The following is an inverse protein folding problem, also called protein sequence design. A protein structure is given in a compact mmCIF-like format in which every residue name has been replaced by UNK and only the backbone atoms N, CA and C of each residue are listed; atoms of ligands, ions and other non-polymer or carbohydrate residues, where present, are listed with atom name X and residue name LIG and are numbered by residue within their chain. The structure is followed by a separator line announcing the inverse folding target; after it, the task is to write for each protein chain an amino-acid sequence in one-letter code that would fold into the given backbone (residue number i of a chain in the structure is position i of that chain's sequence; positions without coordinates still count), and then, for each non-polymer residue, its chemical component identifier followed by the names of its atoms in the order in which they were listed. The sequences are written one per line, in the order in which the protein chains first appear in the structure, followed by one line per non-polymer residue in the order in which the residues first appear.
data_IF_322658081361
#
_entry.id   IF_322658081361
#
_cell.length_a   1.000
_cell.length_b   1.000
_cell.length_c   1.000
_cell.angle_alpha   90.00
_cell.angle_beta   90.00
_cell.angle_gamma   90.00
#
_symmetry.space_group_name_H-M   'P 1'
#
loop_
_entity.id
_entity.type
_entity.pdbx_description
1 polymer ?
#
# COMPACT_ATOMS: atom_id res chain seq x y z
N UNK A 1 43.26 21.72 0.20
CA UNK A 1 44.72 21.67 -0.38
C UNK A 1 45.40 21.98 1.02
N UNK A 2 46.01 20.81 1.67
CA UNK A 2 46.16 20.65 3.40
C UNK A 2 47.85 21.26 2.79
N UNK A 3 48.01 22.10 3.72
CA UNK A 3 49.83 23.09 3.56
C UNK A 3 50.19 22.15 4.10
N UNK A 4 51.27 21.48 3.87
CA UNK A 4 52.22 20.47 4.18
C UNK A 4 52.55 21.47 5.85
N UNK A 5 53.12 21.26 6.59
CA UNK A 5 53.47 21.77 7.81
C UNK A 5 54.76 20.82 8.01
N UNK A 6 56.35 21.79 8.41
CA UNK A 6 57.66 20.92 7.76
C UNK A 6 57.90 21.31 9.18
N UNK A 7 58.43 20.38 10.20
CA UNK A 7 59.07 20.74 11.33
C UNK A 7 60.35 20.25 11.12
N UNK A 8 61.33 21.19 11.58
CA UNK A 8 62.47 20.51 11.74
C UNK A 8 63.03 19.90 13.16
N UNK A 9 63.46 18.35 13.08
CA UNK A 9 63.83 18.27 14.61
C UNK A 9 65.02 18.01 15.20
N UNK A 10 65.81 18.80 14.68
CA UNK A 10 67.28 19.01 14.66
C UNK A 10 68.16 17.73 14.28
N UNK A 11 69.34 17.38 14.09
CA UNK A 11 70.06 16.41 13.54
C UNK A 11 69.69 15.98 11.80
N UNK A 12 68.87 16.94 11.54
CA UNK A 12 68.72 16.95 9.73
C UNK A 12 67.61 15.95 9.25
N UNK A 13 66.11 15.54 10.39
CA UNK A 13 65.89 14.76 10.26
C UNK A 13 64.62 16.44 10.13
N UNK A 14 63.83 16.11 8.79
CA UNK A 14 62.53 17.19 9.11
C UNK A 14 61.35 15.94 8.93
N UNK A 15 60.09 16.36 9.95
CA UNK A 15 58.92 15.66 10.11
C UNK A 15 57.46 16.93 9.06
N UNK A 16 57.36 15.84 8.26
CA UNK A 16 55.95 16.30 7.13
C UNK A 16 54.89 16.11 7.71
N UNK A 17 54.16 17.35 8.09
CA UNK A 17 52.68 16.48 8.37
C UNK A 17 51.60 17.41 7.64
N UNK A 18 50.87 16.86 6.94
CA UNK A 18 49.49 17.27 5.76
C UNK A 18 48.28 16.52 6.03
N UNK A 19 47.49 17.38 5.75
CA UNK A 19 46.16 16.97 5.54
C UNK A 19 45.26 16.96 4.05
N UNK A 20 45.15 15.94 3.36
CA UNK A 20 44.29 15.84 2.22
C UNK A 20 42.92 15.50 2.74
N UNK A 21 42.00 15.94 2.04
CA UNK A 21 40.46 15.76 2.58
C UNK A 21 39.90 14.60 1.36
N UNK A 22 40.48 14.69 0.25
CA UNK A 22 40.09 14.90 -1.06
C UNK A 22 41.06 13.24 -1.45
N UNK A 23 39.73 12.32 -2.15
CA UNK A 23 40.59 11.08 -2.76
C UNK A 23 41.13 11.46 -3.96
N UNK A 24 42.11 10.57 -4.54
CA UNK A 24 42.85 11.14 -5.81
C UNK A 24 43.44 10.74 -5.95
N UNK A 25 44.58 10.79 -7.11
CA UNK A 25 46.36 10.41 -7.24
C UNK A 25 47.09 11.87 -6.84
N UNK A 26 47.73 11.85 -6.00
CA UNK A 26 48.33 13.13 -5.86
C UNK A 26 49.92 12.31 -6.34
N UNK A 27 50.78 13.99 -6.16
CA UNK A 27 52.18 14.33 -6.48
C UNK A 27 53.05 15.14 -5.03
N UNK A 28 54.02 14.44 -4.17
CA UNK A 28 54.75 14.92 -3.35
C UNK A 28 55.98 15.88 -3.76
N UNK A 29 55.98 16.89 -4.49
CA UNK A 29 57.06 17.48 -4.76
C UNK A 29 57.69 17.88 -3.92
N UNK A 30 59.26 17.70 -3.22
CA UNK A 30 59.76 17.71 -2.51
C UNK A 30 60.84 18.80 -2.93
N UNK A 31 61.60 19.80 -2.95
CA UNK A 31 62.69 20.78 -3.06
C UNK A 31 63.24 21.37 -2.17
N UNK A 32 65.12 21.18 -2.49
CA UNK A 32 65.54 22.24 -1.71
C UNK A 32 66.08 23.28 -2.65
N UNK A 33 66.36 24.20 -1.75
CA UNK A 33 67.30 25.36 -2.40
C UNK A 33 68.53 24.82 -3.08
N UNK A 34 68.81 25.64 -4.45
CA UNK A 34 70.06 25.43 -4.60
C UNK A 34 70.67 26.63 -5.11
N UNK A 35 71.59 27.94 -4.84
CA UNK A 35 71.72 28.66 -5.05
C UNK A 35 70.64 29.94 -4.52
N UNK A 36 71.26 31.18 -5.15
CA UNK A 36 70.56 32.50 -4.99
C UNK A 36 68.77 32.06 -5.29
N UNK A 37 68.60 31.87 -6.46
CA UNK A 37 67.35 32.02 -7.04
C UNK A 37 66.88 30.32 -7.59
N UNK A 38 67.45 29.09 -7.57
CA UNK A 38 67.13 27.68 -7.91
C UNK A 38 66.50 27.43 -6.76
N UNK A 39 65.54 26.69 -7.08
CA UNK A 39 64.97 24.97 -6.82
C UNK A 39 65.34 23.67 -6.97
N UNK A 40 65.76 23.07 -6.64
CA UNK A 40 65.84 21.39 -7.36
C UNK A 40 65.41 20.13 -6.45
N UNK A 41 64.82 19.95 -7.39
CA UNK A 41 64.02 18.12 -6.39
C UNK A 41 65.05 17.39 -5.84
N UNK A 42 64.85 16.72 -4.27
CA UNK A 42 65.64 15.98 -3.60
C UNK A 42 65.81 14.96 -4.95
N UNK A 43 66.94 13.84 -3.92
CA UNK A 43 66.72 12.92 -4.89
C UNK A 43 65.00 12.11 -4.84
N UNK A 44 64.90 11.32 -5.98
CA UNK A 44 63.45 9.79 -5.99
C UNK A 44 62.25 11.35 -6.10
N UNK A 45 62.36 12.42 -5.42
CA UNK A 45 60.96 13.24 -5.63
C UNK A 45 60.69 13.93 -7.00
N UNK A 46 59.79 14.07 -7.83
CA UNK A 46 58.74 13.54 -7.15
C UNK A 46 58.14 12.45 -6.70
N UNK A 47 57.22 12.23 -5.87
CA UNK A 47 56.54 11.08 -5.39
C UNK A 47 55.44 11.06 -5.77
N UNK A 48 54.78 9.76 -6.48
CA UNK A 48 53.23 9.40 -6.71
C UNK A 48 52.45 8.79 -5.66
N UNK A 49 51.25 9.17 -4.96
CA UNK A 49 50.95 8.89 -4.46
C UNK A 49 49.22 9.19 -4.61
N UNK A 50 48.29 7.53 -4.34
CA UNK A 50 46.79 7.54 -4.15
C UNK A 50 46.37 7.44 -2.84
N UNK A 51 45.30 8.50 -2.51
CA UNK A 51 44.71 8.53 -0.86
C UNK A 51 43.07 8.06 -1.57
N UNK A 52 42.94 6.76 -1.00
CA UNK A 52 41.76 5.91 -1.59
C UNK A 52 40.86 6.70 -0.03
N UNK A 53 39.44 7.07 -0.34
CA UNK A 53 38.20 7.24 0.48
C UNK A 53 38.89 6.60 2.31
N UNK A 54 38.08 7.10 3.15
CA UNK A 54 38.13 6.90 4.44
C UNK A 54 37.30 5.88 4.80
N UNK A 55 37.21 5.48 5.49
CA UNK A 55 36.01 4.61 6.55
C UNK A 55 34.00 5.11 6.29
N UNK A 56 33.50 4.24 5.29
CA UNK A 56 32.48 4.27 5.20
C UNK A 56 31.79 5.78 6.69
N UNK A 57 31.30 6.81 6.62
CA UNK A 57 30.24 7.64 7.35
C UNK A 57 28.96 7.90 7.10
N UNK A 58 28.68 7.08 7.92
CA UNK A 58 26.47 7.04 7.87
C UNK A 58 26.16 8.35 7.57
N UNK A 59 26.25 9.61 7.82
CA UNK A 59 25.93 10.97 7.62
C UNK A 59 26.28 11.45 6.25
N UNK A 60 27.46 10.88 5.40
CA UNK A 60 27.76 11.22 4.16
C UNK A 60 27.28 10.81 3.25
N UNK A 61 27.15 9.04 3.72
CA UNK A 61 26.37 8.28 2.42
C UNK A 61 24.71 9.01 1.71
N UNK A 62 24.76 8.44 0.49
CA UNK A 62 22.96 8.86 -0.02
C UNK A 62 22.60 7.42 -0.23
N UNK A 63 21.24 7.85 -0.40
CA UNK A 63 19.88 6.74 -0.47
C UNK A 63 19.38 7.11 -1.83
N UNK A 64 18.88 6.75 -2.57
CA UNK A 64 18.43 6.53 -3.75
C UNK A 64 17.03 5.57 -4.31
N UNK A 65 15.89 6.03 -4.60
CA UNK A 65 14.92 5.09 -5.30
C UNK A 65 13.18 5.39 -4.79
N UNK A 66 12.52 5.66 -5.75
CA UNK A 66 11.13 5.38 -5.04
C UNK A 66 10.70 4.93 -4.25
N UNK A 67 11.12 3.20 -3.79
CA UNK A 67 11.21 2.15 -3.34
C UNK A 67 11.60 2.74 -1.67
N UNK A 68 12.17 3.95 -1.33
CA UNK A 68 11.90 4.80 -0.26
C UNK A 68 11.23 4.95 0.10
N UNK A 69 10.34 5.35 -0.34
CA UNK A 69 8.79 6.23 -0.30
C UNK A 69 7.25 5.41 -0.61
N UNK A 70 7.19 4.31 -1.85
CA UNK A 70 6.68 4.25 -2.22
C UNK A 70 6.44 2.69 -3.06
N UNK A 71 5.88 2.15 -2.52
CA UNK A 71 5.81 0.39 -3.38
C UNK A 71 4.29 -0.34 -3.46
N UNK A 72 4.27 -1.07 -4.27
CA UNK A 72 2.57 -1.88 -4.54
C UNK A 72 3.21 -3.30 -3.32
N UNK A 73 2.25 -3.51 -2.77
CA UNK A 73 2.14 -5.36 -2.61
C UNK A 73 2.63 -5.84 -3.34
N UNK A 74 3.58 -7.17 -2.77
CA UNK A 74 4.25 -8.15 -3.69
C UNK A 74 4.84 -7.32 -4.94
N UNK A 75 5.46 -6.49 -5.19
CA UNK A 75 6.11 -5.76 -6.25
C UNK A 75 7.71 -6.23 -5.74
N UNK A 76 8.61 -6.57 -5.86
CA UNK A 76 10.24 -6.50 -6.00
C UNK A 76 10.25 -5.06 -5.57
N UNK A 77 11.16 -4.61 -4.69
CA UNK A 77 11.47 -2.95 -5.01
C UNK A 77 12.90 -3.08 -4.47
N UNK A 78 13.90 -1.95 -5.42
CA UNK A 78 14.95 -1.62 -5.36
C UNK A 78 15.41 -0.49 -4.94
N UNK A 79 16.12 -0.17 -3.93
CA UNK A 79 16.47 0.60 -3.61
C UNK A 79 18.30 0.46 -3.47
N UNK A 80 18.86 2.21 -4.14
CA UNK A 80 20.32 2.21 -3.96
C UNK A 80 20.88 2.79 -2.84
N UNK A 81 21.97 2.62 -2.26
CA UNK A 81 23.17 3.45 -1.51
C UNK A 81 24.37 3.48 -1.55
N UNK A 82 24.87 4.71 -1.54
CA UNK A 82 25.92 5.13 -2.77
C UNK A 82 27.01 5.55 -1.10
N UNK A 83 27.74 4.68 -0.80
CA UNK A 83 28.93 4.52 0.67
C UNK A 83 29.83 5.97 0.26
N UNK A 84 30.11 6.40 1.36
CA UNK A 84 31.15 7.93 1.29
C UNK A 84 31.49 7.83 2.94
N UNK A 85 32.96 8.48 2.86
CA UNK A 85 33.64 8.70 3.77
C UNK A 85 33.44 10.23 4.42
N UNK A 86 33.65 10.81 5.45
CA UNK A 86 33.01 11.53 6.03
C UNK A 86 33.14 13.03 5.37
N UNK A 87 34.72 12.82 4.38
CA UNK A 87 34.70 14.21 3.70
C UNK A 87 33.73 13.62 2.19
N UNK A 88 33.10 12.74 2.19
CA UNK A 88 32.01 12.61 1.31
C UNK A 88 32.92 12.55 -0.06
N UNK A 89 33.95 11.51 -0.34
CA UNK A 89 34.78 10.47 -1.15
C UNK A 89 34.12 9.26 -1.12
N UNK A 90 34.02 8.71 -2.15
CA UNK A 90 33.28 7.68 -2.36
C UNK A 90 34.17 6.28 -2.56
N UNK A 91 33.55 5.73 -1.83
CA UNK A 91 34.45 3.93 -1.40
C UNK A 91 34.41 2.93 -2.29
N UNK A 92 36.02 2.67 -2.60
CA UNK A 92 36.63 2.48 -3.47
C UNK A 92 36.26 0.81 -3.42
N UNK A 93 36.26 0.16 -2.06
CA UNK A 93 35.98 -0.81 -1.80
C UNK A 93 34.22 -1.52 -1.31
N UNK A 94 33.43 -2.25 -1.14
CA UNK A 94 32.66 -2.35 0.17
C UNK A 94 32.96 -3.03 1.06
N UNK A 95 32.35 -3.63 1.72
CA UNK A 95 32.33 -4.68 2.77
C UNK A 95 32.09 -3.62 3.87
N UNK A 96 31.14 -2.82 3.73
CA UNK A 96 30.04 -1.76 4.92
C UNK A 96 29.18 -2.32 5.58
N UNK A 97 28.71 -3.03 6.69
CA UNK A 97 27.65 -3.82 7.55
C UNK A 97 26.18 -2.77 7.15
N UNK A 98 25.74 -2.54 6.34
CA UNK A 98 24.91 -2.25 5.74
C UNK A 98 23.65 -3.12 5.97
N UNK A 99 22.47 -2.62 7.10
CA UNK A 99 21.48 -3.08 6.64
C UNK A 99 20.38 -2.51 6.70
N UNK A 100 18.89 -2.75 6.22
CA UNK A 100 17.76 -1.93 6.19
C UNK A 100 16.88 -2.92 6.17
N UNK A 101 15.55 -2.50 7.08
CA UNK A 101 14.12 -3.08 7.43
C UNK A 101 13.59 -2.11 7.44
N UNK A 102 11.85 -2.48 7.32
CA UNK A 102 10.74 -1.37 6.84
C UNK A 102 9.80 -2.54 8.03
N UNK A 103 9.20 -1.10 9.18
CA UNK A 103 8.44 -2.02 10.22
C UNK A 103 7.41 -1.14 10.31
N UNK A 104 5.91 -1.82 9.94
CA UNK A 104 4.82 -1.79 10.37
C UNK A 104 4.40 -1.01 10.77
N UNK A 105 3.26 0.52 11.34
CA UNK A 105 3.01 0.92 11.80
C UNK A 105 2.07 0.49 13.00
N UNK A 106 0.96 -0.60 12.68
CA UNK A 106 -0.08 -1.00 13.13
C UNK A 106 -0.29 -2.46 12.94
N UNK A 107 0.36 -3.42 11.61
CA UNK A 107 0.17 -4.63 11.68
C UNK A 107 1.36 -5.17 12.50
N UNK A 108 1.48 -6.89 13.07
CA UNK A 108 2.21 -7.41 13.91
C UNK A 108 2.92 -8.90 13.31
N UNK A 109 3.49 -8.95 13.41
CA UNK A 109 4.12 -10.66 12.90
C UNK A 109 2.89 -11.28 13.40
N UNK A 110 2.56 -12.56 12.60
CA UNK A 110 1.77 -13.55 13.46
C UNK A 110 2.39 -14.49 13.64
N UNK A 111 1.43 -14.60 14.61
CA UNK A 111 1.67 -16.25 15.58
C UNK A 111 1.18 -17.46 14.27
N UNK A 112 0.89 -17.57 13.56
CA UNK A 112 0.31 -18.39 12.49
C UNK A 112 -1.51 -19.07 13.12
N UNK A 113 -1.49 -18.79 14.22
CA UNK A 113 -2.82 -18.68 14.71
C UNK A 113 -3.99 -18.01 14.62
N UNK A 114 -3.62 -16.17 13.61
CA UNK A 114 -4.57 -15.22 13.55
C UNK A 114 -4.36 -14.25 14.91
N UNK A 115 -3.82 -14.84 15.75
CA UNK A 115 -3.18 -13.57 16.73
C UNK A 115 -1.54 -13.11 16.25
N UNK A 116 -1.05 -12.16 17.30
CA UNK A 116 0.34 -11.49 17.08
C UNK A 116 0.98 -12.05 18.13
N UNK A 117 1.93 -12.40 17.35
CA UNK A 117 3.36 -12.85 18.34
C UNK A 117 3.78 -11.39 19.39
N UNK A 118 4.21 -11.27 20.71
CA UNK A 118 4.14 -10.66 21.58
C UNK A 118 6.15 -10.05 21.58
N UNK A 119 6.25 -9.29 21.96
CA UNK A 119 7.52 -8.17 22.11
C UNK A 119 8.00 -9.10 23.60
N UNK A 120 9.21 -9.34 23.53
CA UNK A 120 10.07 -9.90 24.61
C UNK A 120 11.22 -9.01 25.24
N UNK A 121 11.73 -8.99 26.12
CA UNK A 121 12.81 -8.21 26.52
C UNK A 121 14.12 -8.55 25.69
N UNK A 122 14.28 -9.17 25.06
CA UNK A 122 15.31 -9.63 23.63
C UNK A 122 14.74 -9.21 22.51
N UNK A 123 13.68 -8.65 22.27
CA UNK A 123 13.09 -8.32 20.86
C UNK A 123 13.98 -6.89 20.48
N UNK A 124 15.17 -6.44 20.25
CA UNK A 124 15.64 -5.75 19.68
C UNK A 124 14.94 -4.65 19.00
N UNK A 125 13.98 -5.25 18.00
CA UNK A 125 13.24 -4.19 17.03
C UNK A 125 12.28 -3.72 17.98
N UNK A 126 11.67 -4.41 18.70
CA UNK A 126 10.65 -3.62 19.59
C UNK A 126 10.82 -2.48 20.42
N UNK A 127 11.97 -3.10 20.72
CA UNK A 127 12.56 -1.70 21.50
C UNK A 127 12.94 -0.84 20.68
N UNK A 128 13.76 -0.88 19.36
CA UNK A 128 14.39 0.43 18.44
C UNK A 128 12.44 1.22 17.86
N UNK A 129 11.43 0.22 17.95
CA UNK A 129 10.21 0.64 17.68
C UNK A 129 9.51 1.28 18.77
N UNK A 130 10.10 1.08 20.00
CA UNK A 130 9.47 1.75 20.85
C UNK A 130 8.35 1.10 21.72
N UNK A 131 8.27 -0.26 21.21
CA UNK A 131 7.02 -1.08 22.27
C UNK A 131 7.63 -1.68 23.08
N UNK A 132 6.58 -1.80 24.14
CA UNK A 132 6.96 -2.24 25.39
C UNK A 132 6.76 -4.22 25.41
N UNK A 133 6.99 -4.64 26.51
CA UNK A 133 7.31 -5.87 26.53
C UNK A 133 6.06 -6.73 26.78
N UNK A 134 5.21 -7.32 26.41
CA UNK A 134 3.99 -7.91 26.28
C UNK A 134 2.93 -7.19 25.32
N UNK A 135 3.56 -5.85 24.74
CA UNK A 135 2.69 -5.51 23.31
C UNK A 135 3.03 -6.52 21.92
N UNK A 136 2.21 -6.13 21.40
CA UNK A 136 1.99 -6.71 19.29
C UNK A 136 3.27 -6.51 18.92
N UNK A 137 3.79 -7.49 18.57
CA UNK A 137 5.60 -7.34 17.72
C UNK A 137 5.26 -6.75 16.74
N UNK A 138 5.76 -5.92 16.34
CA UNK A 138 5.42 -5.14 14.37
C UNK A 138 5.95 -5.95 13.83
N UNK A 139 5.47 -5.74 12.17
CA UNK A 139 5.61 -6.59 11.56
C UNK A 139 6.89 -6.51 10.59
N UNK A 140 7.96 -7.02 11.01
CA UNK A 140 8.88 -6.31 10.05
C UNK A 140 9.35 -7.17 8.92
N UNK A 141 9.47 -6.49 7.80
CA UNK A 141 10.54 -7.20 6.61
C UNK A 141 12.04 -6.67 6.24
N UNK A 142 12.36 -7.45 6.09
CA UNK A 142 14.22 -6.97 6.35
C UNK A 142 14.23 -6.82 4.47
N UNK A 143 15.42 -6.09 3.96
CA UNK A 143 16.00 -6.14 2.85
C UNK A 143 17.14 -6.81 2.51
N UNK A 144 16.89 -7.93 1.70
CA UNK A 144 18.39 -8.30 1.06
C UNK A 144 19.64 -6.76 0.78
N UNK A 145 20.39 -7.34 1.00
CA UNK A 145 22.16 -6.59 0.61
C UNK A 145 22.51 -7.06 0.26
N UNK A 146 22.41 -6.71 -1.67
CA UNK A 146 23.63 -6.72 -2.13
C UNK A 146 24.93 -5.72 -2.56
N UNK A 147 26.26 -6.17 -2.12
CA UNK A 147 27.30 -5.21 -2.04
C UNK A 147 28.35 -5.65 -3.74
N UNK A 148 27.90 -4.45 -4.46
CA UNK A 148 28.56 -4.49 -5.68
C UNK A 148 30.14 -4.43 -5.65
N UNK A 149 30.84 -4.64 -4.28
CA UNK A 149 32.35 -4.52 -3.86
C UNK A 149 32.79 -2.80 -4.14
N UNK A 150 32.31 -2.29 -4.38
CA UNK A 150 32.58 -0.50 -4.74
C UNK A 150 31.91 0.16 -3.51
N UNK A 151 31.46 1.55 -3.81
CA UNK A 151 30.65 2.61 -3.23
C UNK A 151 29.09 2.18 -3.30
N UNK A 152 28.59 1.06 -4.57
CA UNK A 152 27.26 0.76 -4.32
C UNK A 152 26.90 -0.63 -3.70
N UNK A 153 25.72 -0.26 -3.23
CA UNK A 153 25.07 -0.95 -2.56
C UNK A 153 23.43 -1.05 -2.84
N UNK A 154 23.06 -2.29 -3.69
CA UNK A 154 21.23 -2.27 -4.23
C UNK A 154 20.52 -3.46 -2.68
N UNK A 155 19.70 -2.68 -2.23
CA UNK A 155 19.05 -3.33 -1.71
C UNK A 155 17.57 -3.60 -2.21
N UNK A 156 16.99 -5.06 -2.11
CA UNK A 156 16.05 -5.51 -2.48
C UNK A 156 15.15 -5.95 -1.47
N UNK A 157 13.42 -5.45 -1.75
CA UNK A 157 12.74 -6.26 -0.86
C UNK A 157 11.14 -6.53 -1.25
N UNK A 158 10.92 -6.70 -1.17
CA UNK A 158 9.01 -7.32 -0.82
C UNK A 158 8.56 -7.15 0.25
N UNK A 159 7.51 -6.39 0.15
CA UNK A 159 6.23 -6.37 1.37
C UNK A 159 4.99 -6.98 0.96
N UNK A 160 4.05 -7.78 1.47
CA UNK A 160 2.94 -8.44 0.99
C UNK A 160 1.57 -7.48 1.92
N UNK A 161 2.02 -7.30 2.89
CA UNK A 161 1.09 -6.32 3.48
C UNK A 161 1.04 -4.91 3.35
N UNK A 162 -0.28 -4.25 3.10
CA UNK A 162 -0.35 -2.83 2.67
C UNK A 162 -0.28 -1.81 3.77
N UNK A 163 0.13 -0.78 3.77
CA UNK A 163 0.28 0.36 4.88
C UNK A 163 1.29 1.19 4.69
N UNK A 164 1.66 1.48 6.33
CA UNK A 164 2.71 2.90 6.09
C UNK A 164 3.54 1.85 7.05
N UNK A 165 4.93 2.38 6.65
CA UNK A 165 5.80 1.80 7.42
C UNK A 165 7.36 2.44 7.84
N UNK A 166 7.93 2.10 8.71
CA UNK A 166 9.10 2.92 9.00
C UNK A 166 10.16 2.39 8.36
N UNK A 167 10.83 3.08 7.14
CA UNK A 167 12.23 1.99 6.08
C UNK A 167 13.18 2.60 6.84
N UNK A 168 14.01 1.90 7.49
CA UNK A 168 15.23 2.28 8.69
C UNK A 168 16.23 1.59 7.45
N UNK A 169 17.05 2.50 6.97
CA UNK A 169 18.76 1.96 6.47
C UNK A 169 19.70 2.34 7.35
N UNK A 170 20.54 1.66 7.61
CA UNK A 170 21.73 2.10 8.61
C UNK A 170 23.04 1.05 8.25
N UNK A 171 24.12 1.89 9.01
CA UNK A 171 25.29 1.20 8.92
C UNK A 171 25.89 0.97 10.33
N UNK A 172 25.84 -0.30 10.63
CA UNK A 172 25.49 -0.90 11.88
C UNK A 172 24.18 0.16 12.63
N UNK A 173 24.85 0.23 13.87
CA UNK A 173 23.38 1.31 14.20
C UNK A 173 23.01 2.31 13.46
N UNK A 174 23.42 2.69 13.19
CA UNK A 174 23.42 4.67 12.79
C UNK A 174 22.86 4.86 11.43
N UNK A 175 21.63 5.39 11.29
CA UNK A 175 20.96 5.90 10.20
C UNK A 175 22.00 6.49 8.92
N UNK A 176 21.59 5.98 7.86
CA UNK A 176 22.36 6.28 6.49
C UNK A 176 21.78 7.99 6.36
N UNK A 177 22.84 8.16 5.85
CA UNK A 177 22.12 9.93 5.44
C UNK A 177 22.16 11.09 6.38
N UNK A 178 22.78 12.39 6.07
CA UNK A 178 23.16 13.67 6.82
C UNK A 178 21.24 14.45 6.72
N UNK A 179 21.36 15.02 7.40
CA UNK A 179 19.94 16.48 8.00
C UNK A 179 19.72 16.85 6.24
N UNK A 180 20.74 17.31 5.66
CA UNK A 180 20.97 17.98 4.15
C UNK A 180 20.74 17.28 3.31
N UNK A 181 20.31 16.17 2.63
CA UNK A 181 20.10 15.13 2.20
C UNK A 181 18.96 14.50 2.10
N UNK A 182 19.25 13.77 2.89
CA UNK A 182 17.89 12.36 2.40
C UNK A 182 18.24 11.48 4.01
N UNK A 183 17.30 11.14 5.00
CA UNK A 183 17.96 10.59 5.98
C UNK A 183 16.97 9.86 6.42
N UNK A 184 17.11 8.45 7.05
CA UNK A 184 16.56 7.80 7.14
C UNK A 184 16.53 7.46 9.11
N UNK A 185 14.88 7.16 9.37
CA UNK A 185 14.07 6.18 8.36
C UNK A 185 12.93 7.04 7.43
N UNK A 186 12.97 6.63 6.80
CA UNK A 186 11.81 6.79 5.33
C UNK A 186 10.62 6.18 6.13
N UNK A 187 9.54 7.70 5.34
CA UNK A 187 8.20 6.83 5.87
C UNK A 187 7.18 6.52 4.45
N UNK A 188 7.47 4.62 4.55
CA UNK A 188 7.27 4.08 3.57
C UNK A 188 6.18 3.51 3.21
N UNK A 189 5.59 3.85 2.24
CA UNK A 189 3.78 3.61 1.66
C UNK A 189 3.74 2.44 1.18
N UNK A 190 2.71 1.42 1.21
CA UNK A 190 2.72 0.20 0.70
C UNK A 190 1.05 0.40 -0.07
N UNK A 191 1.15 0.71 -0.92
CA UNK A 191 -0.42 0.35 -1.39
C UNK A 191 -0.44 -0.79 -1.95
N UNK A 192 -2.16 -1.25 -1.32
CA UNK A 192 -2.24 -2.42 -2.26
C UNK A 192 -2.10 -3.31 -3.23
N UNK A 193 -2.03 -4.40 -3.76
CA UNK A 193 -1.66 -4.82 -5.34
C UNK A 193 -3.55 -5.02 -5.70
N UNK A 194 -3.09 -5.31 -7.46
CA UNK A 194 -4.70 -5.12 -7.71
C UNK A 194 -5.61 -6.39 -7.65
N UNK A 195 -7.36 -5.59 -7.94
CA UNK A 195 -8.15 -6.75 -6.88
C UNK A 195 -7.80 -7.76 -7.49
N UNK A 196 -8.75 -8.56 -6.44
CA UNK A 196 -8.17 -10.05 -6.74
C UNK A 196 -9.68 -11.13 -6.16
N UNK A 197 -10.65 -11.60 -7.28
CA UNK A 197 -11.61 -12.17 -7.48
C UNK A 197 -11.62 -12.81 -6.06
N UNK A 198 -11.06 -14.33 -5.68
CA UNK A 198 -10.78 -15.34 -4.76
C UNK A 198 -10.69 -14.61 -3.52
N UNK A 199 -10.28 -13.03 -3.21
CA UNK A 199 -9.94 -13.15 -2.05
C UNK A 199 -11.18 -12.08 -1.63
N UNK A 200 -11.57 -10.96 -2.70
CA UNK A 200 -12.46 -10.18 -2.27
C UNK A 200 -14.28 -11.24 -1.96
N UNK A 201 -15.16 -10.42 -1.08
CA UNK A 201 -16.08 -10.93 -0.84
C UNK A 201 -17.46 -10.01 -1.40
N UNK A 202 -18.62 -10.48 -1.84
CA UNK A 202 -20.24 -9.81 -1.93
C UNK A 202 -20.86 -10.10 -0.45
N UNK A 203 -21.75 -9.37 -0.05
CA UNK A 203 -22.40 -9.67 0.91
C UNK A 203 -23.80 -8.94 1.23
N UNK A 204 -24.66 -8.81 1.79
CA UNK A 204 -25.61 -8.20 2.02
C UNK A 204 -27.53 -8.03 1.79
N UNK A 205 -28.11 -7.50 2.43
CA UNK A 205 -29.85 -7.78 2.23
C UNK A 205 -29.75 -7.47 0.31
N UNK A 206 -29.36 -6.67 -0.09
CA UNK A 206 -29.75 -6.82 -1.18
C UNK A 206 -29.08 -7.41 -2.37
N UNK A 207 -28.10 -8.35 -1.86
CA UNK A 207 -28.15 -9.51 -2.56
C UNK A 207 -29.02 -10.78 -2.86
N UNK A 208 -30.62 -10.44 -1.85
CA UNK A 208 -30.89 -11.54 -1.71
C UNK A 208 -32.64 -10.73 -1.92
N UNK A 209 -33.21 -9.62 -1.66
CA UNK A 209 -34.22 -8.62 -2.03
C UNK A 209 -34.52 -7.51 -2.46
N UNK A 210 -35.17 -7.41 -3.48
CA UNK A 210 -34.82 -5.84 -3.66
C UNK A 210 -36.79 -5.05 -3.95
N UNK A 211 -37.12 -4.19 -3.84
CA UNK A 211 -38.38 -3.51 -4.28
C UNK A 211 -37.99 -2.80 -5.98
N UNK A 212 -39.02 -3.03 -6.25
CA UNK A 212 -39.20 -2.46 -7.99
C UNK A 212 -38.70 -0.77 -7.86
N UNK A 213 -38.17 -0.06 -9.01
CA UNK A 213 -37.55 1.10 -8.66
C UNK A 213 -37.32 1.90 -7.17
N UNK A 214 -36.41 0.73 -6.14
CA UNK A 214 -35.57 1.36 -4.80
C UNK A 214 -34.56 1.31 -5.18
N UNK A 215 -33.80 2.06 -4.57
CA UNK A 215 -32.85 1.94 -3.87
C UNK A 215 -32.56 0.76 -3.35
N UNK A 216 -31.71 -0.24 -3.84
CA UNK A 216 -31.17 -1.40 -3.26
C UNK A 216 -29.71 -1.38 -3.11
N UNK A 217 -29.24 -2.31 -2.39
CA UNK A 217 -27.39 -1.81 -2.18
C UNK A 217 -27.19 -3.32 -1.68
N UNK A 218 -26.15 -3.80 -1.86
CA UNK A 218 -24.59 -5.27 -1.13
C UNK A 218 -23.75 -4.09 -0.99
N UNK A 219 -22.86 -4.91 -0.40
CA UNK A 219 -21.58 -4.89 0.16
C UNK A 219 -20.40 -5.57 -0.63
N UNK A 220 -19.20 -4.83 -1.25
CA UNK A 220 -18.60 -5.47 -1.75
C UNK A 220 -17.30 -5.40 -0.41
N UNK A 221 -16.24 -6.09 -0.57
CA UNK A 221 -15.09 -6.30 0.28
C UNK A 221 -14.21 -6.56 -0.92
N UNK A 222 -13.34 -5.50 -1.13
CA UNK A 222 -12.32 -5.45 -2.41
C UNK A 222 -11.05 -5.84 -1.62
N UNK A 223 -10.76 -6.73 -2.17
CA UNK A 223 -8.68 -7.10 -1.51
C UNK A 223 -7.58 -7.57 -2.40
N UNK A 224 -7.31 -7.46 -2.05
CA UNK A 224 -6.06 -8.09 -3.14
C UNK A 224 -5.57 -9.43 -2.57
N UNK A 225 -4.67 -10.08 -4.11
CA UNK A 225 -4.44 -11.62 -3.74
C UNK A 225 -3.16 -11.88 -2.28
N UNK A 226 -3.08 -11.02 -1.52
CA UNK A 226 -2.36 -10.75 -0.08
C UNK A 226 -3.38 -10.75 1.11
N UNK A 227 -4.83 -10.41 0.63
CA UNK A 227 -5.92 -10.11 1.32
C UNK A 227 -5.79 -8.39 2.18
N UNK A 228 -5.37 -7.24 1.47
CA UNK A 228 -5.17 -6.35 1.44
C UNK A 228 -6.36 -5.72 1.33
N UNK A 229 -6.79 -4.97 1.73
CA UNK A 229 -8.11 -4.01 1.73
C UNK A 229 -8.21 -2.96 0.18
N UNK A 230 -8.90 -2.99 -0.50
CA UNK A 230 -8.73 -1.40 -1.48
C UNK A 230 -9.45 -0.38 -1.16
N UNK A 231 -10.45 -0.68 -0.36
CA UNK A 231 -11.48 0.48 -0.27
C UNK A 231 -10.98 1.25 1.52
N UNK A 232 -10.13 0.86 1.66
CA UNK A 232 -9.60 1.58 3.45
C UNK A 232 -8.59 2.70 3.46
N UNK A 233 -7.29 2.48 2.36
CA UNK A 233 -6.12 3.11 2.49
C UNK A 233 -6.61 4.83 2.31
N UNK A 234 -5.24 5.25 2.75
CA UNK A 234 -5.27 6.84 2.37
C UNK A 234 -4.91 6.57 0.35
N UNK A 235 -4.52 6.00 -0.30
CA UNK A 235 -4.83 5.53 -1.36
C UNK A 235 -6.01 4.64 -1.54
N UNK A 236 -6.78 5.01 -1.68
CA UNK A 236 -8.08 4.56 -2.07
C UNK A 236 -8.00 4.33 -3.62
N UNK A 237 -8.22 3.03 -3.58
CA UNK A 237 -8.53 2.67 -4.81
C UNK A 237 -10.01 3.05 -5.29
N UNK A 238 -10.59 3.26 -6.19
CA UNK A 238 -11.54 3.74 -6.21
C UNK A 238 -12.58 2.72 -7.08
N UNK A 239 -13.13 1.53 -6.42
CA UNK A 239 -13.89 0.54 -7.51
C UNK A 239 -14.89 1.56 -7.87
N UNK A 240 -14.75 0.69 -9.43
CA UNK A 240 -15.65 1.31 -10.55
C UNK A 240 -16.45 -0.28 -11.28
N UNK A 241 -17.79 -0.14 -11.42
CA UNK A 241 -18.46 -1.12 -12.09
C UNK A 241 -18.68 -0.83 -13.53
N UNK A 242 -19.06 -2.32 -14.18
CA UNK A 242 -19.75 -1.82 -15.72
C UNK A 242 -20.21 -2.74 -15.86
N UNK A 243 -20.44 -2.79 -17.01
CA UNK A 243 -21.41 -4.45 -17.80
C UNK A 243 -20.11 -5.28 -18.12
N UNK A 244 -20.46 -6.56 -18.09
CA UNK A 244 -19.94 -7.53 -19.39
C UNK A 244 -19.33 -7.13 -20.36
N UNK A 245 -20.45 -6.42 -20.90
CA UNK A 245 -20.55 -6.77 -22.50
C UNK A 245 -19.69 -5.22 -22.75
N UNK A 246 -18.93 -4.44 -21.96
CA UNK A 246 -17.98 -3.28 -22.29
C UNK A 246 -16.50 -3.36 -21.59
N UNK A 247 -15.32 -3.01 -22.57
CA UNK A 247 -14.07 -3.10 -21.49
C UNK A 247 -14.40 -2.10 -20.50
N UNK A 248 -14.30 -1.60 -19.01
CA UNK A 248 -14.45 -0.77 -18.30
C UNK A 248 -13.27 0.43 -18.42
N UNK A 249 -13.54 1.44 -18.36
CA UNK A 249 -12.65 2.18 -19.43
C UNK A 249 -11.58 2.66 -18.63
N UNK A 250 -10.00 2.39 -18.65
CA UNK A 250 -9.10 2.53 -17.93
C UNK A 250 -9.04 3.92 -16.97
N UNK A 251 -8.62 3.80 -16.11
CA UNK A 251 -8.79 5.45 -15.21
C UNK A 251 -7.64 4.87 -14.18
N UNK A 252 -6.33 5.52 -13.99
CA UNK A 252 -5.65 5.79 -13.02
C UNK A 252 -6.33 5.66 -11.33
N UNK A 253 -5.55 4.37 -10.92
CA UNK A 253 -6.17 4.47 -9.35
C UNK A 253 -7.50 3.37 -9.17
N UNK A 254 -8.20 2.98 -10.52
CA UNK A 254 -9.39 2.61 -10.26
C UNK A 254 -9.46 1.14 -10.49
N UNK A 255 -9.82 0.18 -9.81
CA UNK A 255 -10.51 -1.16 -10.08
C UNK A 255 -11.69 -1.04 -10.36
N UNK A 256 -11.45 -2.35 -11.24
CA UNK A 256 -12.88 -2.15 -12.07
C UNK A 256 -13.34 -3.72 -11.74
N UNK A 257 -15.02 -3.85 -11.20
CA UNK A 257 -15.59 -4.79 -11.66
C UNK A 257 -16.45 -4.81 -12.56
N UNK A 258 -16.82 -6.06 -13.00
CA UNK A 258 -18.22 -6.23 -13.69
C UNK A 258 -19.41 -7.10 -13.41
N UNK A 259 -20.69 -6.46 -14.01
CA UNK A 259 -21.88 -6.78 -12.76
C UNK A 259 -22.48 -7.78 -14.18
N UNK A 260 -22.97 -8.72 -14.24
CA UNK A 260 -24.09 -9.24 -14.58
C UNK A 260 -25.20 -9.46 -13.98
N UNK A 261 -26.71 -9.04 -14.59
CA UNK A 261 -27.99 -9.30 -13.76
C UNK A 261 -28.72 -10.13 -15.10
N UNK A 262 -28.92 -11.33 -14.48
CA UNK A 262 -29.71 -12.00 -15.28
C UNK A 262 -31.34 -12.41 -15.38
N UNK A 263 -32.37 -11.67 -15.98
CA UNK A 263 -33.85 -11.79 -15.17
C UNK A 263 -34.36 -13.56 -15.88
N UNK A 264 -34.37 -14.35 -14.84
CA UNK A 264 -35.05 -15.91 -14.79
C UNK A 264 -36.22 -16.09 -15.26
N UNK A 265 -37.06 -15.25 -15.22
CA UNK A 265 -38.48 -15.64 -15.79
C UNK A 265 -38.68 -14.89 -17.35
N UNK A 266 -37.87 -13.60 -18.00
CA UNK A 266 -37.42 -13.12 -19.35
C UNK A 266 -36.33 -13.79 -20.38
N UNK A 267 -35.48 -14.49 -19.54
CA UNK A 267 -34.48 -14.80 -20.10
C UNK A 267 -33.37 -13.55 -20.71
N UNK A 268 -33.76 -12.14 -19.69
CA UNK A 268 -33.14 -11.29 -20.47
C UNK A 268 -31.78 -11.05 -19.74
N UNK A 269 -30.87 -10.01 -20.38
CA UNK A 269 -29.63 -9.77 -19.65
C UNK A 269 -29.71 -8.19 -19.27
N UNK A 270 -29.41 -7.86 -18.13
CA UNK A 270 -29.61 -5.99 -18.33
C UNK A 270 -28.36 -5.34 -18.64
N UNK A 271 -28.41 -4.38 -19.44
CA UNK A 271 -27.05 -3.48 -19.47
C UNK A 271 -26.72 -2.86 -17.81
N UNK A 272 -25.84 -3.09 -17.48
CA UNK A 272 -25.46 -2.15 -16.56
C UNK A 272 -24.22 -0.99 -16.52
N UNK A 273 -24.65 0.59 -16.23
CA UNK A 273 -24.14 1.47 -16.03
C UNK A 273 -23.61 2.06 -15.15
N UNK A 274 -22.32 2.58 -15.41
CA UNK A 274 -22.18 3.91 -14.10
C UNK A 274 -23.12 5.12 -13.88
N UNK A 275 -23.60 5.73 -12.55
CA UNK A 275 -24.46 6.45 -12.73
C UNK A 275 -24.58 7.45 -13.43
N UNK A 276 -23.17 8.16 -12.76
CA UNK A 276 -22.13 9.16 -13.12
C UNK A 276 -22.04 9.35 -14.40
N UNK A 277 -21.64 7.97 -15.54
CA UNK A 277 -21.20 7.93 -16.54
C UNK A 277 -22.59 8.46 -17.83
N UNK A 278 -22.06 9.56 -18.88
CA UNK A 278 -23.18 9.79 -19.63
C UNK A 278 -23.03 9.01 -20.87
N UNK A 279 -23.42 7.21 -20.68
CA UNK A 279 -23.46 6.89 -21.77
C UNK A 279 -24.70 6.11 -22.29
N UNK A 280 -25.37 6.84 -23.12
CA UNK A 280 -26.90 6.53 -23.66
C UNK A 280 -26.49 5.18 -23.92
N UNK A 281 -27.03 4.28 -23.53
CA UNK A 281 -27.17 3.08 -24.38
C UNK A 281 -29.03 3.00 -25.53
N UNK A 282 -28.42 2.85 -26.54
CA UNK A 282 -29.41 2.72 -27.06
C UNK A 282 -30.66 1.36 -26.49
N UNK A 283 -31.83 1.32 -26.54
CA UNK A 283 -32.48 0.31 -26.04
C UNK A 283 -32.62 -0.32 -27.14
N UNK A 284 -32.06 -2.10 -26.44
CA UNK A 284 -32.04 -3.48 -27.04
C UNK A 284 -32.94 -4.30 -26.90
N UNK A 285 -33.56 -4.43 -27.92
CA UNK A 285 -35.19 -5.72 -27.84
C UNK A 285 -34.32 -6.89 -26.93
N UNK A 286 -33.18 -7.13 -27.21
CA UNK A 286 -32.36 -8.14 -26.83
C UNK A 286 -31.78 -8.14 -25.13
N UNK A 287 -32.29 -7.39 -24.75
CA UNK A 287 -32.02 -6.62 -23.10
C UNK A 287 -32.89 -6.13 -22.07
N UNK A 288 -32.90 -6.66 -20.87
CA UNK A 288 -33.83 -5.88 -20.44
C UNK A 288 -33.34 -4.17 -19.71
N UNK A 289 -34.32 -3.65 -19.09
CA UNK A 289 -34.15 -2.57 -19.44
C UNK A 289 -32.60 -1.84 -18.26
N UNK A 290 -32.03 -1.29 -18.67
CA UNK A 290 -30.83 -1.07 -18.22
C UNK A 290 -30.72 -0.33 -16.87
N UNK A 291 -29.59 -0.60 -16.17
CA UNK A 291 -29.67 -0.96 -14.39
C UNK A 291 -28.74 0.27 -14.25
N UNK A 292 -28.96 1.62 -13.53
CA UNK A 292 -28.07 2.49 -12.86
C UNK A 292 -27.53 2.12 -11.87
N UNK A 293 -25.82 1.64 -12.15
CA UNK A 293 -25.62 1.39 -10.58
C UNK A 293 -24.45 2.59 -10.08
N UNK A 294 -24.60 2.46 -8.54
CA UNK A 294 -23.62 4.10 -8.00
C UNK A 294 -22.65 2.21 -7.04
N UNK A 295 -21.28 3.38 -7.09
CA UNK A 295 -20.34 2.74 -6.01
C UNK A 295 -19.66 3.66 -4.97
N UNK A 296 -19.87 3.28 -3.91
CA UNK A 296 -19.76 4.40 -3.02
C UNK A 296 -18.47 3.59 -1.83
N UNK A 297 -17.37 4.39 -1.73
CA UNK A 297 -16.41 3.70 -0.84
C UNK A 297 -16.99 3.93 0.66
N UNK A 298 -17.06 2.52 1.57
CA UNK A 298 -17.56 3.11 3.03
C UNK A 298 -16.62 3.01 3.82
N UNK A 299 -16.60 3.39 5.32
CA UNK A 299 -15.71 3.74 6.31
C UNK A 299 -15.22 2.15 7.23
N UNK A 300 -16.08 1.00 6.77
CA UNK A 300 -15.60 -0.35 7.44
C UNK A 300 -14.73 -1.14 6.46
N UNK A 301 -14.02 -0.02 5.01
CA UNK A 301 -13.54 -0.49 3.80
C UNK A 301 -14.54 -1.20 3.25
N UNK A 302 -16.02 -1.46 3.18
CA UNK A 302 -16.56 -2.22 2.15
C UNK A 302 -16.83 -0.80 1.09
N UNK A 303 -16.95 -1.14 -0.09
CA UNK A 303 -17.74 -0.26 -1.56
C UNK A 303 -19.34 -1.21 -1.13
N UNK A 304 -20.38 -0.07 -0.97
CA UNK A 304 -21.80 -0.36 -1.40
C UNK A 304 -21.87 -0.05 -2.57
N UNK A 305 -22.64 -0.99 -3.27
CA UNK A 305 -23.44 -1.24 -4.58
C UNK A 305 -24.37 -0.52 -4.34
N UNK A 306 -24.71 0.39 -5.28
CA UNK A 306 -26.27 0.97 -4.94
C UNK A 306 -26.61 0.97 -6.78
N UNK A 307 -28.32 0.23 -6.32
CA UNK A 307 -28.87 0.22 -7.44
C UNK A 307 -30.36 0.13 -7.77
N UNK A 308 -31.17 0.42 -8.75
CA UNK A 308 -32.62 0.28 -8.83
C UNK A 308 -33.21 -0.51 -9.93
N UNK A 309 -33.99 -1.99 -9.79
CA UNK A 309 -34.57 -2.30 -10.94
C UNK A 309 -35.81 -2.34 -10.97
N UNK A 310 -35.51 -2.18 -12.54
CA UNK A 310 -37.35 -1.41 -12.87
C UNK A 310 -38.25 -2.84 -13.21
N UNK A 311 -37.70 -3.87 -13.82
CA UNK A 311 -38.22 -4.85 -14.02
C UNK A 311 -38.67 -5.98 -12.96
N UNK A 312 -39.87 -6.37 -12.77
CA UNK A 312 -39.80 -7.53 -11.30
C UNK A 312 -39.68 -9.13 -11.87
N UNK A 313 -39.37 -10.04 -10.92
CA UNK A 313 -38.83 -11.05 -11.30
C UNK A 313 -37.73 -11.48 -10.39
N UNK A 314 -37.16 -13.06 -10.39
CA UNK A 314 -35.86 -13.16 -9.96
C UNK A 314 -34.64 -13.27 -10.93
N UNK A 315 -33.96 -12.78 -9.94
CA UNK A 315 -32.35 -12.37 -10.70
C UNK A 315 -31.13 -13.23 -10.32
N UNK A 316 -30.58 -13.71 -11.43
CA UNK A 316 -29.55 -14.13 -11.11
C UNK A 316 -28.31 -13.26 -10.91
N UNK A 317 -27.50 -12.63 -10.29
CA UNK A 317 -26.21 -11.57 -10.12
C UNK A 317 -24.91 -12.18 -9.83
N UNK A 318 -24.43 -11.38 -11.11
CA UNK A 318 -22.58 -11.78 -10.88
C UNK A 318 -21.44 -10.93 -10.58
N UNK A 319 -20.86 -10.66 -10.08
CA UNK A 319 -19.74 -9.32 -10.29
C UNK A 319 -18.04 -10.38 -10.08
N UNK A 320 -18.07 -9.90 -10.91
CA UNK A 320 -16.72 -10.60 -11.77
C UNK A 320 -15.34 -9.80 -11.76
N UNK A 321 -14.29 -9.89 -11.30
CA UNK A 321 -12.80 -8.80 -11.71
C UNK A 321 -12.64 -10.02 -12.63
N UNK A 322 -11.79 -9.58 -13.95
CA UNK A 322 -11.50 -10.12 -15.19
C UNK A 322 -11.98 -11.26 -15.65
N UNK A 323 -13.12 -10.89 -14.98
CA UNK A 323 -14.05 -12.58 -15.77
C UNK A 323 -14.36 -13.63 -14.47
N UNK A 324 -13.57 -13.58 -13.63
CA UNK A 324 -13.61 -14.43 -12.37
C UNK A 324 -14.09 -14.16 -11.49
N UNK A 325 -15.74 -14.93 -11.23
CA UNK A 325 -16.44 -14.53 -10.43
C UNK A 325 -16.54 -14.19 -8.54
N UNK A 326 -16.59 -13.18 -8.01
CA UNK A 326 -15.91 -12.57 -6.53
C UNK A 326 -16.77 -13.51 -5.70
N UNK A 327 -15.94 -14.42 -4.50
CA UNK A 327 -16.88 -14.95 -3.30
C UNK A 327 -18.19 -14.35 -2.81
N UNK A 328 -19.04 -15.13 -3.08
CA UNK A 328 -20.88 -14.60 -2.55
C UNK A 328 -21.21 -14.78 -4.49
N UNK A 329 -20.95 -14.53 -5.11
CA UNK A 329 -21.36 -14.51 -6.78
C UNK A 329 -21.51 -16.45 -7.37
N UNK A 330 -22.46 -16.45 -7.96
CA UNK A 330 -23.77 -15.43 -7.92
C UNK A 330 -24.18 -15.48 -7.06
N UNK A 331 -25.54 -15.19 -7.09
CA UNK A 331 -26.57 -15.25 -5.98
C UNK A 331 -27.67 -14.91 -6.69
N UNK A 332 -29.14 -15.24 -5.92
CA UNK A 332 -29.90 -15.25 -6.20
C UNK A 332 -30.87 -13.86 -5.63
N UNK A 333 -31.45 -13.07 -6.75
CA UNK A 333 -32.15 -11.53 -5.86
C UNK A 333 -33.70 -11.57 -6.48
N UNK A 334 -34.96 -11.94 -5.60
CA UNK A 334 -35.90 -11.15 -5.93
C UNK A 334 -36.44 -10.18 -5.90
N UNK A 335 -37.38 -9.43 -7.12
CA UNK A 335 -37.66 -7.91 -6.88
C UNK A 335 -38.52 -7.68 -6.71
N UNK A 336 -39.54 -7.41 -5.87
CA UNK A 336 -41.26 -7.12 -5.94
C UNK A 336 -41.83 -5.97 -6.41
N UNK A 337 -42.86 -6.07 -6.16
CA UNK A 337 -43.58 -4.31 -6.35
C UNK A 337 -43.19 -3.33 -5.62
N UNK A 338 -43.63 -2.40 -5.64
CA UNK A 338 -43.40 -1.11 -5.22
C UNK A 338 -44.80 -1.22 -4.69
N UNK A 339 -45.11 -1.83 -3.22
CA UNK A 339 -46.66 -1.99 -2.64
C UNK A 339 -46.37 -0.76 -1.41
N UNK A 340 -46.58 0.26 -1.69
CA UNK A 340 -46.44 1.49 -0.43
C UNK A 340 -47.67 1.45 0.18
N UNK A 341 -49.01 0.46 -0.11
CA UNK A 341 -50.29 0.92 0.02
C UNK A 341 -50.84 -0.43 0.74
N UNK A 342 -51.01 -0.94 1.71
CA UNK A 342 -51.70 -2.13 2.68
C UNK A 342 -53.34 -2.31 1.19
N UNK A 343 -53.30 -3.32 1.09
CA UNK A 343 -54.28 -3.88 -0.07
C UNK A 343 -55.48 -4.52 1.36
N UNK A 344 -56.69 -3.37 1.40
CA UNK A 344 -57.47 -3.26 2.63
C UNK A 344 -58.33 -4.23 2.33
N UNK A 345 -58.74 -5.11 1.14
CA UNK A 345 -59.77 -6.69 1.58
C UNK A 345 -58.74 -7.51 1.51
N UNK A 346 -57.40 -7.61 1.52
CA UNK A 346 -56.55 -8.70 2.44
C UNK A 346 -55.93 -9.02 3.76
N UNK A 347 -56.14 -7.25 3.78
CA UNK A 347 -55.44 -7.17 5.25
C UNK A 347 -56.77 -7.83 6.27
N UNK A 348 -56.41 -8.51 7.09
CA UNK A 348 -57.08 -9.53 8.89
C UNK A 348 -57.07 -8.60 9.40
N UNK A 349 -57.83 -7.56 10.45
CA UNK A 349 -58.25 -7.63 11.81
C UNK A 349 -58.39 -8.40 12.54
N UNK A 350 -57.74 -9.29 13.53
CA UNK A 350 -58.40 -10.45 14.09
C UNK A 350 -58.73 -9.44 15.54
N UNK A 351 -59.98 -9.70 15.88
CA UNK A 351 -59.90 -9.48 17.41
C UNK A 351 -59.05 -10.63 18.20
N UNK A 352 -58.52 -9.56 19.28
CA UNK A 352 -58.27 -10.58 20.33
C UNK A 352 -59.70 -10.73 20.70
N UNK A 353 -59.31 -12.39 21.70
CA UNK A 353 -60.37 -12.65 22.56
C UNK A 353 -60.40 -11.55 24.09
N UNK A 354 -60.83 -10.72 23.82
CA UNK A 354 -61.96 -10.32 25.26
C UNK A 354 -62.70 -9.20 25.02
N UNK A 355 -64.03 -8.87 25.18
CA UNK A 355 -64.72 -8.26 26.01
C UNK A 355 -64.16 -7.06 26.78
N UNK A 356 -63.78 -5.67 25.96
CA UNK A 356 -63.30 -4.46 26.52
C UNK A 356 -63.90 -4.61 27.79
N UNK A 357 -63.57 -4.21 29.38
CA UNK A 357 -63.76 -3.69 30.72
C UNK A 357 -63.64 -2.11 30.47
N UNK A 358 -64.71 -1.20 30.98
CA UNK A 358 -64.77 -0.23 31.28
C UNK A 358 -63.40 0.12 32.31
N UNK A 359 -62.15 1.01 32.20
CA UNK A 359 -61.26 1.64 32.70
C UNK A 359 -59.79 0.83 32.76
N UNK A 360 -60.16 -0.33 32.05
CA UNK A 360 -58.99 -1.58 31.50
C UNK A 360 -58.34 -1.38 30.62
N UNK A 361 -56.82 -1.70 30.30
CA UNK A 361 -56.57 -1.39 29.03
C UNK A 361 -57.02 -2.53 27.95
N UNK A 362 -57.26 -2.39 27.04
CA UNK A 362 -57.28 -3.63 25.74
C UNK A 362 -56.44 -3.98 25.45
N UNK A 363 -56.05 -4.75 24.19
CA UNK A 363 -54.90 -5.57 23.58
C UNK A 363 -55.82 -6.01 22.32
N UNK A 364 -55.51 -5.55 21.01
CA UNK A 364 -56.00 -6.42 19.67
C UNK A 364 -54.78 -6.38 18.99
N UNK A 365 -54.86 -7.43 17.61
CA UNK A 365 -53.36 -7.77 16.70
C UNK A 365 -54.21 -7.85 15.13
N UNK A 366 -53.59 -6.55 14.77
CA UNK A 366 -53.78 -6.32 13.56
C UNK A 366 -52.80 -7.12 12.35
N UNK A 367 -53.43 -7.87 11.59
CA UNK A 367 -52.67 -8.35 10.22
C UNK A 367 -52.80 -7.80 9.05
N UNK A 368 -51.80 -6.78 9.20
CA UNK A 368 -52.03 -6.61 7.83
C UNK A 368 -51.55 -7.08 6.51
N UNK A 369 -51.82 -7.16 5.11
CA UNK A 369 -51.16 -8.09 4.15
C UNK A 369 -51.38 -6.99 3.09
N UNK A 370 -50.32 -7.49 2.36
CA UNK A 370 -50.36 -6.13 1.00
C UNK A 370 -50.64 -7.00 0.05
N UNK A 371 -51.02 -6.74 -1.30
CA UNK A 371 -52.01 -7.58 -2.95
C UNK A 371 -50.56 -8.47 -3.12
N UNK A 372 -49.26 -8.10 -3.09
CA UNK A 372 -48.69 -9.26 -3.58
C UNK A 372 -47.43 -9.93 -2.68
#
# INVERSE_FOLDING_TARGET
PGYPRVTNTHVGLYNVQYMITQAGSYTLHIKKPFGVDEERYIRDAPFPFTLTAGPTEPESCTSKGDGLYRSEAGVVTKVTVEARDKFGNLRAIGGDPINAFAIHSEACESDGNGGCVLCTSSDALCAFAGRAVGTNKPLTVYADVEDKGNNDYILTYTITVSGIYSYSLRLNTTHIGGRTITRSPFPLQISPSSLDAGMSTVTGDGARLAQQNRRTEFFLWPRDQFGNSLAGSRERVRISLCSTDIVCPARSGTAFVTMKLYNKATGLFHDVNDKYETIIRQPDPAKGTPINVEVNAEADSSSSVVFSIPDLGDYEVTVNVNGIPIRGTPFNMSVFPADPDPFPYTSTVVRGDDVGVAGRKASGRLTVRNKY
#
